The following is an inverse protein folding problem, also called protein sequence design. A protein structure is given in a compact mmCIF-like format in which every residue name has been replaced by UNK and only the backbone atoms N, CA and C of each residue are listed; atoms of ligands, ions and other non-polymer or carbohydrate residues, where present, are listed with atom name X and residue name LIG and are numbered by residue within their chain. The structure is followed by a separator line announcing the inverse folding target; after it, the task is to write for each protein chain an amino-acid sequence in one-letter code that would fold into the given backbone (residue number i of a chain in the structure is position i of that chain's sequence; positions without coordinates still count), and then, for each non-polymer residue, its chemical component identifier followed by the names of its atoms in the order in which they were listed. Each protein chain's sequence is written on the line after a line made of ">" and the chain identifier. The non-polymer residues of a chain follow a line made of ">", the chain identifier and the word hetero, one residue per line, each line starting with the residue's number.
data_IF_720510683616
#
_entry.id   IF_720510683616
#
_cell.length_a   1.000
_cell.length_b   1.000
_cell.length_c   1.000
_cell.angle_alpha   90.00
_cell.angle_beta   90.00
_cell.angle_gamma   90.00
#
_symmetry.space_group_name_H-M   'P 1'
#
loop_
_entity.id
_entity.type
_entity.pdbx_description
1 polymer ?
#
# COMPACT_ATOMS: atom_id res chain seq x y z
N UNK A 1 9.92 7.83 -12.08
CA UNK A 1 8.72 8.81 -11.98
C UNK A 1 8.69 10.02 -12.69
N UNK A 2 7.82 9.87 -13.92
CA UNK A 2 7.18 10.78 -14.76
C UNK A 2 6.79 12.36 -14.35
N UNK A 3 5.71 12.46 -13.15
CA UNK A 3 5.00 13.55 -12.59
C UNK A 3 6.04 14.12 -12.34
N UNK A 4 5.97 15.63 -12.54
CA UNK A 4 6.63 16.56 -12.22
C UNK A 4 5.79 17.83 -11.54
N UNK A 5 6.64 18.71 -10.69
CA UNK A 5 6.40 19.59 -10.02
C UNK A 5 6.92 20.97 -10.28
N UNK A 6 6.70 21.95 -11.26
CA UNK A 6 7.69 23.40 -11.90
C UNK A 6 7.16 24.20 -10.53
N UNK A 7 7.75 25.21 -10.31
CA UNK A 7 7.75 26.15 -9.13
C UNK A 7 7.15 27.39 -10.06
N UNK A 8 6.09 27.71 -10.34
CA UNK A 8 5.38 28.90 -10.48
C UNK A 8 5.23 30.44 -9.36
N UNK A 9 6.12 31.14 -9.54
CA UNK A 9 6.69 32.32 -8.58
C UNK A 9 5.55 33.40 -8.56
N UNK A 10 4.75 33.52 -9.46
CA UNK A 10 3.78 34.39 -9.83
C UNK A 10 2.43 33.59 -9.01
N UNK A 11 2.12 32.56 -9.32
CA UNK A 11 1.38 31.83 -8.77
C UNK A 11 1.52 31.17 -7.16
N UNK A 12 2.84 31.43 -7.12
CA UNK A 12 3.09 31.37 -5.48
C UNK A 12 3.43 29.45 -5.02
N UNK A 13 3.35 29.08 -5.63
CA UNK A 13 3.26 27.52 -5.39
C UNK A 13 4.00 26.41 -6.88
N UNK A 14 3.29 25.70 -6.79
CA UNK A 14 3.88 24.47 -8.22
C UNK A 14 2.80 24.32 -8.96
N UNK A 15 3.32 23.66 -10.51
CA UNK A 15 2.28 23.30 -11.31
C UNK A 15 2.63 21.67 -11.03
N UNK A 16 1.79 21.18 -11.06
CA UNK A 16 2.01 19.60 -10.89
C UNK A 16 1.40 19.10 -12.15
N UNK A 17 2.08 18.01 -13.15
CA UNK A 17 1.74 17.49 -14.34
C UNK A 17 2.04 16.41 -14.23
N UNK A 18 1.17 14.79 -15.10
CA UNK A 18 1.86 13.60 -14.85
C UNK A 18 0.71 12.59 -14.67
N UNK A 19 0.88 11.63 -14.15
CA UNK A 19 -0.18 11.05 -13.89
C UNK A 19 0.22 9.54 -12.74
N UNK A 20 -0.12 9.19 -11.98
CA UNK A 20 -0.66 8.15 -10.92
C UNK A 20 -1.15 7.10 -10.82
N UNK A 21 -0.38 5.48 -11.44
CA UNK A 21 -1.11 4.44 -11.59
C UNK A 21 -1.29 3.74 -10.01
N UNK A 22 -1.95 2.97 -9.72
CA UNK A 22 -2.54 1.49 -8.72
C UNK A 22 -2.74 2.61 -7.37
N UNK A 23 -3.29 3.94 -7.79
CA UNK A 23 -3.86 4.44 -6.04
C UNK A 23 -4.62 3.90 -5.66
N UNK A 24 -4.55 3.18 -4.58
CA UNK A 24 -5.62 2.29 -3.28
C UNK A 24 -6.46 4.23 -3.05
N UNK A 25 -7.86 3.37 -3.02
CA UNK A 25 -8.56 4.77 -2.64
C UNK A 25 -8.63 5.79 -3.73
N UNK A 26 -8.10 5.59 -4.54
CA UNK A 26 -7.76 6.73 -5.57
C UNK A 26 -8.86 6.98 -6.04
N UNK A 27 -10.76 6.85 -5.56
CA UNK A 27 -12.00 6.63 -6.04
C UNK A 27 -12.57 6.13 -4.92
N UNK A 28 -13.70 6.47 -5.19
CA UNK A 28 -15.10 6.07 -4.17
C UNK A 28 -15.55 5.47 -4.77
N UNK A 29 -16.68 5.50 -6.18
CA UNK A 29 -17.83 5.08 -6.65
C UNK A 29 -16.90 5.12 -8.30
N UNK A 30 -15.65 4.78 -8.33
CA UNK A 30 -15.23 4.67 -10.11
C UNK A 30 -15.52 6.17 -10.75
N UNK A 31 -15.96 7.14 -10.06
CA UNK A 31 -16.57 8.19 -11.11
C UNK A 31 -15.45 9.35 -10.81
N UNK A 32 -15.68 9.23 -8.99
CA UNK A 32 -15.10 10.31 -8.45
C UNK A 32 -13.95 9.76 -7.51
N UNK A 33 -12.73 11.32 -7.47
CA UNK A 33 -11.69 10.95 -6.75
C UNK A 33 -11.64 10.42 -5.26
N UNK A 34 -10.96 9.79 -4.66
CA UNK A 34 -11.32 9.93 -2.81
C UNK A 34 -10.58 11.57 -2.63
N UNK A 35 -10.81 11.72 -1.05
CA UNK A 35 -10.74 13.23 -0.94
C UNK A 35 -9.52 13.86 -1.23
N UNK A 36 -8.41 13.50 -0.71
CA UNK A 36 -6.89 13.61 -0.32
C UNK A 36 -6.10 12.98 -0.44
N UNK A 37 -4.92 13.54 -1.30
CA UNK A 37 -3.77 12.46 -1.54
C UNK A 37 -2.55 13.08 -1.55
N UNK A 38 -1.73 12.69 -1.25
CA UNK A 38 -0.26 12.48 -0.61
C UNK A 38 0.13 12.01 -2.09
N UNK A 39 0.64 13.31 -2.59
CA UNK A 39 1.30 12.89 -4.12
C UNK A 39 2.70 13.28 -4.13
N UNK A 40 3.63 12.29 -4.06
CA UNK A 40 5.22 12.26 -4.55
C UNK A 40 5.65 12.91 -6.20
N UNK A 41 5.78 13.97 -6.15
CA UNK A 41 6.23 14.26 -7.40
C UNK A 41 7.88 15.06 -7.40
N UNK A 42 8.28 15.48 -8.92
CA UNK A 42 10.18 15.53 -9.25
C UNK A 42 10.19 17.24 -9.06
N UNK A 43 10.32 18.09 -8.12
CA UNK A 43 10.52 19.66 -8.29
C UNK A 43 12.30 19.92 -8.72
N UNK A 44 12.99 19.08 -8.73
CA UNK A 44 14.05 19.09 -9.63
C UNK A 44 14.53 18.26 -10.25
N UNK A 45 15.89 18.41 -10.93
CA UNK A 45 16.54 17.04 -12.10
C UNK A 45 17.10 16.20 -11.53
N UNK A 46 17.66 16.34 -9.92
CA UNK A 46 18.31 15.08 -9.95
C UNK A 46 17.22 14.38 -9.62
N UNK A 47 17.01 12.68 -9.45
CA UNK A 47 16.79 11.63 -9.33
C UNK A 47 15.98 11.63 -7.93
N UNK A 48 16.57 12.10 -6.86
CA UNK A 48 16.42 12.44 -5.47
C UNK A 48 15.41 13.54 -5.05
N UNK A 49 15.58 14.42 -6.63
CA UNK A 49 14.45 16.01 -6.14
C UNK A 49 12.86 15.84 -6.30
N UNK A 50 12.64 14.94 -5.05
CA UNK A 50 11.48 14.63 -5.02
C UNK A 50 10.83 15.27 -3.39
N UNK A 51 9.35 16.31 -4.18
CA UNK A 51 8.50 16.93 -2.84
C UNK A 51 7.33 16.23 -3.00
N UNK A 52 6.66 16.11 -1.79
CA UNK A 52 5.59 15.50 -1.17
C UNK A 52 4.79 16.66 -1.24
N UNK A 53 3.44 16.15 -2.06
CA UNK A 53 2.15 17.28 -2.14
C UNK A 53 1.15 16.56 -1.45
N UNK A 54 0.26 17.90 -0.94
CA UNK A 54 -1.17 17.33 -0.64
C UNK A 54 -2.20 18.00 -1.81
N UNK A 55 -2.26 16.83 -2.57
CA UNK A 55 -3.65 17.55 -3.16
C UNK A 55 -5.42 17.00 -2.85
N UNK A 56 -6.23 17.88 -3.00
CA UNK A 56 -7.45 17.47 -2.55
C UNK A 56 -8.08 17.27 -3.66
N UNK A 57 -9.19 16.52 -3.45
CA UNK A 57 -10.48 16.93 -4.50
C UNK A 57 -11.00 17.88 -4.67
N UNK A 58 -11.13 17.70 -6.13
CA UNK A 58 -11.70 19.44 -7.28
C UNK A 58 -10.87 20.43 -7.34
N UNK A 59 -9.42 20.00 -7.15
CA UNK A 59 -8.01 20.98 -7.40
C UNK A 59 -8.42 21.11 -9.17
N UNK A 60 -8.47 22.18 -9.43
CA UNK A 60 -8.23 22.50 -10.86
C UNK A 60 -7.43 21.67 -11.38
N UNK A 61 -7.83 20.83 -12.82
CA UNK A 61 -7.02 20.02 -13.88
C UNK A 61 -6.26 19.16 -12.82
N UNK A 62 -7.04 18.33 -11.67
CA UNK A 62 -6.78 17.46 -11.04
C UNK A 62 -8.04 16.23 -10.95
N UNK A 63 -7.83 15.41 -12.16
CA UNK A 63 -8.61 14.20 -12.25
C UNK A 63 -8.73 12.88 -12.10
N UNK A 64 -9.62 11.92 -11.89
CA UNK A 64 -9.69 10.79 -11.71
C UNK A 64 -9.40 10.07 -13.70
N UNK A 65 -8.38 9.33 -13.37
CA UNK A 65 -8.26 8.70 -14.51
C UNK A 65 -8.69 7.34 -14.78
N UNK A 66 -8.11 6.13 -14.89
CA UNK A 66 -9.38 5.21 -15.16
C UNK A 66 -9.68 4.31 -13.89
N UNK A 67 -10.62 3.60 -13.07
CA UNK A 67 -10.57 2.39 -12.34
C UNK A 67 -10.13 1.37 -12.94
N UNK A 68 -9.17 1.00 -11.86
CA UNK A 68 -8.68 -0.44 -12.32
C UNK A 68 -9.20 -1.76 -12.13
N UNK A 69 -10.10 -2.06 -12.53
CA UNK A 69 -11.05 -3.01 -13.02
C UNK A 69 -9.83 -4.47 -13.10
N UNK A 70 -10.93 -5.49 -12.78
CA UNK A 70 -9.95 -7.28 -13.10
C UNK A 70 -9.25 -7.49 -12.17
N UNK A 71 -8.73 -7.03 -11.42
CA UNK A 71 -7.70 -7.56 -10.42
C UNK A 71 -7.64 -8.62 -10.27
N UNK A 72 -6.62 -9.83 -10.26
CA UNK A 72 -6.37 -10.83 -9.78
C UNK A 72 -6.98 -11.25 -8.53
N UNK A 73 -6.98 -10.40 -7.18
CA UNK A 73 -7.31 -10.19 -5.84
C UNK A 73 -7.32 -8.93 -5.28
N UNK A 74 -8.09 -8.45 -4.14
CA UNK A 74 -8.08 -7.63 -3.54
C UNK A 74 -9.01 -6.89 -3.96
N UNK A 75 -10.18 -7.65 -4.97
CA UNK A 75 -10.78 -6.60 -5.39
C UNK A 75 -12.12 -5.36 -5.15
N UNK A 76 -11.99 -5.74 -3.73
CA UNK A 76 -13.30 -4.81 -3.10
C UNK A 76 -12.04 -3.31 -2.57
N UNK A 77 -10.68 -3.73 -3.00
CA UNK A 77 -10.03 -2.36 -2.67
C UNK A 77 -10.26 -1.55 -4.50
N UNK A 78 -10.67 -0.51 -4.13
CA UNK A 78 -10.89 0.65 -5.06
C UNK A 78 -9.43 1.14 -5.62
N UNK A 79 -9.06 1.51 -6.48
CA UNK A 79 -8.15 1.12 -6.97
C UNK A 79 -7.89 1.86 -8.39
N UNK A 80 -7.42 3.23 -8.56
CA UNK A 80 -7.72 4.17 -9.84
C UNK A 80 -6.17 4.76 -10.17
N UNK A 81 -6.41 5.76 -11.27
CA UNK A 81 -5.35 6.00 -11.93
C UNK A 81 -5.69 7.48 -11.74
N UNK A 82 -4.72 8.40 -11.06
CA UNK A 82 -5.08 9.76 -11.13
C UNK A 82 -4.37 10.49 -11.98
N UNK A 83 -4.70 11.35 -12.67
CA UNK A 83 -4.28 12.36 -13.39
C UNK A 83 -4.12 14.37 -13.36
N UNK A 84 -3.15 14.43 -13.13
CA UNK A 84 -2.72 15.90 -13.10
C UNK A 84 -2.33 16.52 -14.36
N UNK A 85 -3.34 17.31 -14.80
CA UNK A 85 -2.84 18.50 -16.09
C UNK A 85 -3.05 19.80 -15.59
N UNK A 86 -2.32 20.62 -15.56
CA UNK A 86 -1.51 21.84 -14.63
C UNK A 86 -1.86 22.38 -13.59
N UNK A 87 -2.04 20.99 -12.95
CA UNK A 87 -2.85 21.73 -11.46
C UNK A 87 -1.98 22.33 -10.16
N UNK A 88 -2.36 23.26 -10.04
CA UNK A 88 -1.75 24.60 -9.48
C UNK A 88 -1.50 24.02 -7.52
N UNK A 89 -0.80 24.09 -6.95
CA UNK A 89 -0.60 23.33 -5.69
C UNK A 89 0.08 24.41 -5.08
N UNK A 90 -0.35 25.09 -4.50
CA UNK A 90 0.12 26.24 -3.04
C UNK A 90 1.18 25.70 -2.03
N UNK A 91 1.98 27.07 -2.14
CA UNK A 91 2.88 26.44 -1.00
C UNK A 91 2.62 26.10 0.18
N UNK A 92 1.90 25.98 0.55
CA UNK A 92 1.51 25.51 2.07
C UNK A 92 0.88 24.14 1.77
N UNK A 93 0.22 23.47 0.98
CA UNK A 93 0.66 21.91 0.71
C UNK A 93 1.18 21.09 0.44
N UNK A 94 2.67 21.64 0.51
CA UNK A 94 3.80 21.22 1.11
C UNK A 94 4.55 20.33 1.86
N UNK A 95 4.25 18.79 2.37
CA UNK A 95 4.71 18.37 3.26
C UNK A 95 6.03 18.09 3.28
N UNK A 96 6.60 18.49 4.62
CA UNK A 96 8.32 18.96 4.60
C UNK A 96 8.77 20.04 4.22
N UNK A 97 10.26 19.34 3.78
CA UNK A 97 10.99 20.36 2.71
C UNK A 97 10.67 20.06 1.16
N UNK A 98 10.91 20.89 0.29
CA UNK A 98 11.17 21.01 -0.95
C UNK A 98 12.43 20.09 -1.15
N UNK A 99 12.49 19.26 -1.87
CA UNK A 99 13.11 17.92 -2.52
C UNK A 99 14.04 16.71 -0.90
N UNK A 100 12.87 17.16 0.07
CA UNK A 100 13.12 16.38 1.02
C UNK A 100 12.27 14.73 1.56
N UNK A 101 11.45 14.69 0.34
CA UNK A 101 10.02 13.59 0.53
C UNK A 101 11.01 12.20 0.16
N UNK A 102 12.15 12.15 0.12
CA UNK A 102 12.67 10.51 -0.11
C UNK A 102 12.97 9.88 1.13
N UNK A 103 13.28 10.95 2.15
CA UNK A 103 13.57 10.31 3.85
C UNK A 103 11.90 10.06 3.84
N UNK A 104 11.08 10.48 4.09
CA UNK A 104 9.31 10.47 4.27
C UNK A 104 8.97 8.72 3.72
N UNK A 105 9.62 9.21 2.26
CA UNK A 105 9.19 7.77 1.27
C UNK A 105 9.17 6.70 1.83
N UNK A 106 11.08 6.48 2.18
CA UNK A 106 11.46 5.19 3.04
C UNK A 106 10.90 4.77 4.44
N UNK A 107 10.27 6.25 4.72
CA UNK A 107 10.00 5.34 6.56
C UNK A 107 9.15 4.56 6.21
N UNK A 108 8.22 5.38 5.49
CA UNK A 108 6.36 5.05 5.34
C UNK A 108 6.63 3.86 4.48
N UNK A 109 7.71 2.90 3.44
CA UNK A 109 7.91 1.64 3.29
C UNK A 109 7.99 0.68 4.52
N UNK A 110 8.74 0.86 5.46
CA UNK A 110 9.44 0.43 7.05
C UNK A 110 8.27 -0.05 7.91
N UNK A 111 7.22 0.90 7.71
CA UNK A 111 5.50 0.50 8.36
C UNK A 111 4.95 -0.26 7.64
N UNK A 112 4.91 -0.33 6.91
CA UNK A 112 4.05 -0.58 5.67
C UNK A 112 4.17 -2.38 5.28
N UNK A 113 5.91 -2.36 5.19
CA UNK A 113 6.25 -3.88 5.38
C UNK A 113 5.73 -4.80 6.69
N UNK A 114 5.75 -3.77 7.89
CA UNK A 114 5.40 -4.64 9.28
C UNK A 114 3.86 -5.12 9.45
N UNK A 115 3.32 -3.89 8.58
CA UNK A 115 1.43 -3.74 8.25
C UNK A 115 1.38 -5.04 7.42
N UNK A 116 2.11 -5.06 6.19
CA UNK A 116 1.51 -6.55 4.77
C UNK A 116 1.90 -8.10 6.09
N UNK A 117 3.22 -7.88 6.69
CA UNK A 117 3.89 -8.86 7.22
C UNK A 117 2.89 -9.68 8.39
N UNK A 118 1.98 -8.87 9.24
CA UNK A 118 0.74 -8.74 10.26
C UNK A 118 -0.40 -9.09 9.43
N UNK A 119 -0.30 -8.46 8.06
CA UNK A 119 -1.94 -9.28 7.18
C UNK A 119 -1.58 -10.19 7.15
N UNK A 120 -0.44 -10.95 5.98
CA UNK A 120 0.15 -11.63 5.73
C UNK A 120 0.06 -13.22 6.77
N UNK A 121 -0.11 -12.91 8.42
CA UNK A 121 -0.05 -13.34 9.42
C UNK A 121 -1.64 -13.90 9.88
N UNK A 122 -2.49 -13.04 9.89
CA UNK A 122 -3.47 -13.14 9.78
C UNK A 122 -4.76 -14.07 8.89
N UNK A 123 -3.84 -14.08 7.39
CA UNK A 123 -5.14 -14.57 6.31
C UNK A 123 -3.80 -15.99 6.30
N UNK A 124 -2.52 -16.04 7.20
CA UNK A 124 -2.17 -17.69 6.90
C UNK A 124 -2.73 -18.60 7.96
N UNK A 125 -3.06 -17.85 9.44
CA UNK A 125 -4.10 -18.51 10.39
C UNK A 125 -5.36 -18.72 9.59
N UNK A 126 -6.08 -17.95 9.08
CA UNK A 126 -7.83 -18.47 8.73
C UNK A 126 -7.09 -19.63 7.35
N UNK A 127 -6.02 -19.61 6.42
CA UNK A 127 -5.84 -20.56 5.54
C UNK A 127 -5.77 -22.07 6.76
N UNK A 128 -4.92 -22.11 7.74
CA UNK A 128 -4.83 -23.22 8.17
C UNK A 128 -6.35 -23.54 9.06
N UNK A 129 -7.21 -22.43 9.39
CA UNK A 129 -8.21 -23.32 9.78
C UNK A 129 -9.30 -23.32 9.00
N UNK A 130 -9.55 -23.08 7.89
CA UNK A 130 -10.01 -23.55 6.73
C UNK A 130 -9.69 -24.86 6.28
N UNK A 131 -8.35 -25.63 6.14
CA UNK A 131 -7.87 -26.65 5.47
C UNK A 131 -8.16 -27.21 6.63
N UNK A 132 -7.73 -27.32 8.05
CA UNK A 132 -8.51 -28.05 9.26
C UNK A 132 -9.45 -28.71 8.99
N UNK A 133 -11.05 -27.38 9.05
CA UNK A 133 -12.01 -27.73 8.96
C UNK A 133 -12.42 -28.66 8.01
N UNK A 134 -11.97 -28.47 6.37
CA UNK A 134 -12.29 -28.72 5.28
C UNK A 134 -12.27 -30.75 5.30
N UNK A 135 -10.66 -30.46 5.63
CA UNK A 135 -10.24 -31.44 5.83
C UNK A 135 -11.10 -32.54 7.06
N UNK A 136 -11.37 -32.52 7.86
CA UNK A 136 -12.69 -32.95 8.69
C UNK A 136 -13.71 -33.27 8.03
N UNK A 137 -14.57 -32.30 7.06
CA UNK A 137 -15.41 -32.36 6.31
C UNK A 137 -15.44 -33.28 5.42
N UNK A 138 -14.35 -33.27 4.86
CA UNK A 138 -14.39 -33.97 3.44
C UNK A 138 -13.95 -35.34 3.55
N UNK A 139 -14.81 -36.32 3.02
CA UNK A 139 -14.72 -38.22 3.32
C UNK A 139 -13.80 -38.10 1.77
N UNK A 140 -13.12 -39.14 1.46
CA UNK A 140 -12.19 -39.77 0.33
C UNK A 140 -11.95 -40.92 0.45
N UNK A 141 -11.72 -42.39 -0.48
CA UNK A 141 -11.40 -43.23 0.21
C UNK A 141 -11.90 -43.79 1.26
N UNK A 142 -13.14 -43.67 1.63
CA UNK A 142 -13.95 -44.09 2.77
C UNK A 142 -13.05 -43.67 4.71
N UNK A 143 -12.72 -42.48 3.98
CA UNK A 143 -12.52 -42.10 5.13
C UNK A 143 -12.09 -40.19 5.49
N UNK A 144 -12.10 -39.48 6.29
CA UNK A 144 -11.83 -38.14 6.30
C UNK A 144 -10.40 -38.12 5.63
N UNK A 145 -10.44 -37.20 4.87
CA UNK A 145 -8.84 -36.47 4.16
C UNK A 145 -7.77 -36.30 5.47
N UNK A 146 -8.95 -35.59 7.10
CA UNK A 146 -7.74 -35.41 7.74
C UNK A 146 -7.07 -36.66 8.67
N UNK A 147 -7.76 -37.92 7.87
CA UNK A 147 -7.02 -39.47 8.74
C UNK A 147 -5.84 -39.77 7.59
N UNK A 148 -5.17 -39.03 6.45
CA UNK A 148 -4.62 -39.33 5.67
C UNK A 148 -3.26 -38.37 6.37
N UNK A 149 -2.03 -38.95 6.24
CA UNK A 149 -0.92 -38.47 6.77
C UNK A 149 -0.13 -37.97 6.12
N UNK A 150 -0.25 -37.27 5.04
CA UNK A 150 0.00 -36.19 4.01
C UNK A 150 -0.95 -34.88 4.01
N UNK A 151 -2.04 -35.10 4.49
CA UNK A 151 -2.58 -34.12 4.99
C UNK A 151 -2.66 -33.44 6.19
N UNK A 152 -2.28 -34.61 7.14
CA UNK A 152 -1.63 -34.34 8.64
C UNK A 152 -0.48 -33.79 8.43
N UNK A 153 0.45 -33.75 7.97
CA UNK A 153 1.62 -33.41 7.52
C UNK A 153 1.60 -32.12 6.81
N UNK A 154 0.56 -31.58 6.16
CA UNK A 154 0.63 -30.12 5.07
C UNK A 154 -0.12 -29.50 6.41
N UNK A 155 -0.76 -29.60 7.52
CA UNK A 155 -1.30 -28.83 8.42
C UNK A 155 -0.72 -28.56 9.11
N UNK A 156 0.85 -29.37 9.66
CA UNK A 156 1.60 -29.33 10.55
C UNK A 156 2.63 -28.59 9.92
N UNK A 157 3.28 -28.68 9.06
CA UNK A 157 4.38 -27.66 8.61
C UNK A 157 3.59 -26.38 8.53
N UNK A 158 2.44 -26.10 7.54
CA UNK A 158 1.76 -24.55 7.54
C UNK A 158 1.34 -24.10 9.01
N UNK A 159 1.44 -25.00 10.02
CA UNK A 159 1.03 -24.32 11.18
C UNK A 159 2.60 -24.08 11.84
N UNK A 160 3.25 -24.70 11.61
CA UNK A 160 5.12 -24.30 12.05
C UNK A 160 5.28 -23.26 11.67
N UNK A 161 5.18 -22.97 10.13
CA UNK A 161 6.06 -21.53 9.26
C UNK A 161 4.88 -20.88 9.66
N UNK A 162 3.24 -20.96 9.91
CA UNK A 162 2.63 -19.56 10.81
C UNK A 162 3.28 -18.92 11.92
N UNK A 163 3.56 -20.22 12.88
CA UNK A 163 4.09 -19.35 14.22
C UNK A 163 5.51 -19.20 14.26
N UNK A 164 6.22 -19.45 13.49
CA UNK A 164 7.68 -19.06 13.36
C UNK A 164 7.16 -17.89 12.84
N UNK A 165 6.28 -17.42 11.91
CA UNK A 165 6.29 -15.91 11.12
C UNK A 165 5.71 -14.76 11.82
N UNK A 166 4.83 -15.65 13.30
CA UNK A 166 4.15 -14.71 14.25
C UNK A 166 5.18 -14.11 15.12
N UNK A 167 5.96 -15.38 16.00
CA UNK A 167 7.53 -14.96 16.09
C UNK A 167 7.91 -13.66 15.85
N UNK A 168 8.64 -13.93 14.72
CA UNK A 168 9.48 -12.73 14.11
C UNK A 168 8.82 -11.96 13.93
N UNK A 169 7.70 -11.55 13.21
CA UNK A 169 6.86 -10.50 13.18
C UNK A 169 5.97 -9.87 14.57
N UNK A 170 5.98 -10.26 15.87
CA UNK A 170 5.69 -9.89 16.95
C UNK A 170 7.33 -9.32 17.72
N UNK A 171 8.20 -10.30 17.43
CA UNK A 171 9.26 -9.77 18.33
C UNK A 171 10.06 -8.95 17.30
N UNK A 172 9.48 -8.97 16.27
CA UNK A 172 10.20 -8.09 15.83
C UNK A 172 9.67 -6.21 16.22
N UNK A 173 8.36 -6.03 15.96
CA UNK A 173 7.57 -5.13 16.36
C UNK A 173 7.77 -4.79 17.80
N UNK A 174 7.99 -5.59 18.88
CA UNK A 174 8.28 -5.26 19.88
C UNK A 174 9.61 -4.64 20.17
N UNK A 175 10.57 -3.99 19.60
CA UNK A 175 11.54 -3.74 19.32
C UNK A 175 11.78 -2.49 18.75
N UNK A 176 10.96 -2.34 17.87
CA UNK A 176 10.88 -1.39 16.48
C UNK A 176 10.34 0.00 17.41
N UNK A 177 11.45 1.31 16.75
CA UNK A 177 11.19 2.82 17.79
C UNK A 177 10.27 3.05 16.24
N UNK A 178 9.10 3.24 16.50
CA UNK A 178 8.62 4.52 15.12
C UNK A 178 9.13 5.90 15.12
N UNK A 179 9.52 6.63 16.39
CA UNK A 179 9.92 7.45 16.13
C UNK A 179 10.93 8.26 15.66
N UNK A 180 11.90 7.36 16.06
CA UNK A 180 13.52 7.63 15.71
C UNK A 180 13.53 6.77 13.88
N UNK A 181 14.23 7.77 13.02
CA UNK A 181 14.42 7.42 11.53
C UNK A 181 16.00 6.37 11.69
N UNK A 182 15.68 5.21 10.97
CA UNK A 182 16.46 4.38 10.78
C UNK A 182 16.84 2.86 11.45
N UNK A 183 15.92 2.70 12.34
CA UNK A 183 15.81 1.88 13.61
C UNK A 183 14.47 0.66 13.50
N UNK A 184 14.09 0.96 12.24
CA UNK A 184 13.04 -0.19 11.88
C UNK A 184 14.25 -1.52 11.31
#
# INVERSE_FOLDING_TARGET
>A
MKTTAKLDEEAGGYILNGAKMWITNGTLTGKETGDIFLIYARTGEGRADITQFVVERGTEGFNLGQKIEDKLGMRASMTAELVFDNVLIPANNIVGEVNGATLCMMRNLEIERIALAAMALGIARRCIDDTKRYAAERTAFGKDLFSFGQMQRHIAESYSEYMAGRCYVYGFCNGVDFLTPGKG
#
